data_IF_610531019799
#
_entry.id   IF_610531019799
#
_cell.length_a   1.000
_cell.length_b   1.000
_cell.length_c   1.000
_cell.angle_alpha   90.00
_cell.angle_beta   90.00
_cell.angle_gamma   90.00
#
_symmetry.space_group_name_H-M   'P 1'
#
loop_
_entity.id
_entity.type
_entity.pdbx_description
1 polymer ?
#
# COMPACT_ATOMS: atom_id res chain seq x y z
N UNK A 1 -14.16 -4.15 14.19
CA UNK A 1 -12.70 -4.10 14.31
C UNK A 1 -12.62 -5.41 13.56
N UNK A 2 -12.81 -7.08 13.37
CA UNK A 2 -13.08 -7.94 12.57
C UNK A 2 -12.98 -7.10 11.44
N UNK A 3 -14.77 -6.85 11.09
CA UNK A 3 -14.61 -6.09 9.50
C UNK A 3 -13.27 -5.54 9.27
N UNK A 4 -13.37 -4.05 10.08
CA UNK A 4 -11.56 -3.40 9.59
C UNK A 4 -10.87 -4.38 9.14
N UNK A 5 -10.36 -4.96 9.88
CA UNK A 5 -9.25 -6.21 9.66
C UNK A 5 -9.64 -6.93 8.79
N UNK A 6 -10.92 -7.19 8.17
CA UNK A 6 -10.98 -8.45 7.01
C UNK A 6 -11.09 -7.29 5.53
N UNK A 7 -11.20 -5.71 5.97
CA UNK A 7 -11.34 -4.93 4.70
C UNK A 7 -9.92 -4.67 4.21
N UNK A 8 -8.89 -4.93 5.49
CA UNK A 8 -7.45 -4.55 5.19
C UNK A 8 -6.51 -5.55 4.40
N UNK A 9 -6.99 -7.47 4.48
CA UNK A 9 -6.55 -8.66 4.46
C UNK A 9 -7.36 -9.30 3.67
N UNK A 10 -8.06 -8.91 2.92
CA UNK A 10 -9.09 -9.55 2.45
C UNK A 10 -8.62 -10.25 0.76
N UNK A 11 -8.69 -11.14 0.43
CA UNK A 11 -8.65 -11.86 -1.11
C UNK A 11 -10.31 -11.90 -1.71
N UNK A 12 -10.63 -11.12 -3.39
CA UNK A 12 -10.94 -11.40 -3.93
C UNK A 12 -10.87 -11.25 -5.45
N UNK A 13 -10.69 -12.28 -5.67
CA UNK A 13 -10.55 -12.76 -7.12
C UNK A 13 -11.52 -12.84 -7.86
N UNK A 14 -10.97 -11.90 -9.22
CA UNK A 14 -11.71 -11.35 -10.17
C UNK A 14 -12.55 -12.61 -11.02
N UNK A 15 -13.59 -12.35 -10.99
CA UNK A 15 -14.87 -13.08 -11.85
C UNK A 15 -14.44 -13.04 -13.27
N UNK A 16 -13.90 -11.81 -13.68
CA UNK A 16 -13.90 -11.41 -15.34
C UNK A 16 -12.71 -12.29 -15.97
N UNK A 17 -12.64 -12.55 -17.11
CA UNK A 17 -12.15 -13.85 -17.49
C UNK A 17 -10.65 -13.26 -18.09
N UNK A 18 -10.88 -11.92 -18.43
CA UNK A 18 -9.79 -11.22 -19.07
C UNK A 18 -8.77 -10.40 -17.95
N UNK A 19 -9.30 -10.35 -17.10
CA UNK A 19 -7.79 -10.31 -15.57
C UNK A 19 -7.65 -11.34 -14.80
N UNK A 20 -7.67 -12.90 -15.32
CA UNK A 20 -7.06 -14.07 -14.83
C UNK A 20 -7.12 -14.33 -13.52
N UNK A 21 -8.24 -14.51 -12.82
CA UNK A 21 -8.00 -14.64 -11.57
C UNK A 21 -7.54 -13.86 -10.62
N UNK A 22 -6.84 -12.72 -11.09
CA UNK A 22 -6.15 -11.48 -10.36
C UNK A 22 -7.13 -10.52 -9.12
N UNK A 23 -6.36 -10.59 -7.64
CA UNK A 23 -7.06 -10.06 -6.71
C UNK A 23 -7.27 -8.61 -6.72
N UNK A 24 -8.67 -8.21 -6.97
CA UNK A 24 -9.46 -7.11 -7.07
C UNK A 24 -9.84 -6.66 -5.89
N UNK A 25 -9.65 -7.22 -4.79
CA UNK A 25 -10.06 -6.67 -3.34
C UNK A 25 -10.01 -4.93 -2.83
N UNK A 26 -8.38 -4.86 -3.09
CA UNK A 26 -8.16 -3.56 -2.94
C UNK A 26 -8.92 -2.39 -3.94
N UNK A 27 -8.91 -2.36 -5.48
CA UNK A 27 -9.29 -2.12 -5.97
C UNK A 27 -11.05 -1.63 -6.15
N UNK A 28 -12.07 -3.10 -5.47
CA UNK A 28 -13.12 -2.91 -5.24
C UNK A 28 -13.24 -2.23 -3.87
N UNK A 29 -12.47 -2.14 -2.85
CA UNK A 29 -12.78 -1.40 -1.59
C UNK A 29 -12.14 0.12 -1.37
N UNK A 30 -11.60 0.43 -1.85
CA UNK A 30 -10.90 1.85 -2.32
C UNK A 30 -11.16 2.41 -3.26
N UNK A 31 -11.35 1.99 -4.90
CA UNK A 31 -12.15 2.62 -6.04
C UNK A 31 -13.67 2.76 -6.32
N UNK A 32 -14.37 2.16 -5.61
CA UNK A 32 -15.75 2.07 -5.31
C UNK A 32 -16.14 2.82 -4.36
N UNK A 33 -16.98 3.86 -4.85
CA UNK A 33 -17.59 5.07 -3.94
C UNK A 33 -18.54 3.85 -2.96
N UNK A 34 -18.08 4.67 -1.49
CA UNK A 34 -18.87 3.64 -0.27
C UNK A 34 -18.69 2.45 0.16
N UNK A 35 -17.76 1.82 -0.90
CA UNK A 35 -17.91 0.18 -0.79
C UNK A 35 -16.63 0.20 0.84
N UNK A 36 -15.86 0.40 0.91
CA UNK A 36 -14.84 0.09 2.42
C UNK A 36 -16.03 0.67 3.73
N UNK A 37 -16.91 1.54 3.90
CA UNK A 37 -17.71 1.85 4.70
C UNK A 37 -18.92 0.81 4.42
N UNK A 38 -19.54 0.40 3.53
CA UNK A 38 -20.32 -0.51 3.82
C UNK A 38 -19.92 -2.01 3.77
N UNK A 39 -18.95 -2.38 3.71
CA UNK A 39 -18.35 -3.66 3.95
C UNK A 39 -17.99 -3.16 5.88
N UNK A 40 -17.64 -2.18 6.42
CA UNK A 40 -16.92 -2.65 7.56
C UNK A 40 -18.17 -2.11 8.51
N UNK A 41 -19.58 -1.42 8.16
CA UNK A 41 -20.77 -1.06 8.99
C UNK A 41 -21.57 -2.23 8.46
N UNK A 42 -21.41 -3.27 7.81
CA UNK A 42 -22.02 -4.63 7.87
C UNK A 42 -23.74 -3.74 6.76
N UNK A 43 -23.54 -3.13 5.86
CA UNK A 43 -24.44 -2.27 4.99
C UNK A 43 -24.72 -2.54 3.66
N UNK A 44 -25.67 -2.11 3.03
CA UNK A 44 -25.24 -1.94 1.60
C UNK A 44 -25.05 -3.44 1.01
N UNK A 45 -23.89 -3.80 -0.17
CA UNK A 45 -23.46 -4.72 -0.60
C UNK A 45 -23.08 -5.04 -0.26
N UNK A 46 -22.40 -5.13 1.16
CA UNK A 46 -21.95 -5.79 1.84
C UNK A 46 -22.48 -6.98 3.28
N UNK A 47 -23.26 -6.41 3.01
CA UNK A 47 -24.52 -6.47 4.49
C UNK A 47 -24.45 -8.28 5.04
N UNK A 48 -24.67 -9.18 3.99
CA UNK A 48 -24.47 -10.63 4.69
C UNK A 48 -23.33 -10.94 3.88
N UNK A 49 -22.11 -10.56 3.68
CA UNK A 49 -20.61 -11.32 3.01
C UNK A 49 -20.01 -10.61 3.94
N UNK A 50 -18.70 -11.68 3.50
CA UNK A 50 -17.42 -11.95 4.71
C UNK A 50 -16.49 -11.96 3.65
N UNK A 51 -15.33 -11.21 3.46
CA UNK A 51 -14.23 -11.05 2.21
C UNK A 51 -13.47 -12.29 2.88
N UNK A 52 -12.88 -13.26 2.22
CA UNK A 52 -12.28 -13.93 2.09
C UNK A 52 -10.79 -13.42 2.62
N UNK A 53 -9.81 -14.08 3.26
CA UNK A 53 -8.43 -13.39 3.76
C UNK A 53 -7.83 -13.95 3.07
N UNK A 54 -6.44 -12.92 2.84
CA UNK A 54 -5.26 -13.83 2.31
C UNK A 54 -4.67 -14.73 3.10
N UNK A 55 -4.00 -15.63 2.15
CA UNK A 55 -3.12 -17.02 3.02
C UNK A 55 -2.19 -16.72 4.26
N UNK A 56 -1.45 -15.75 4.13
CA UNK A 56 -0.58 -14.75 5.39
C UNK A 56 -1.88 -14.64 6.74
N UNK A 57 -2.98 -14.18 6.34
CA UNK A 57 -3.74 -14.38 7.91
C UNK A 57 -4.16 -15.22 8.34
N UNK A 58 -4.25 -16.19 8.16
CA UNK A 58 -4.95 -17.99 8.45
C UNK A 58 -4.50 -17.97 9.98
N UNK A 59 -4.72 -17.24 11.10
CA UNK A 59 -4.23 -17.76 12.81
C UNK A 59 -3.32 -17.19 13.21
N UNK A 60 -2.78 -15.38 12.30
CA UNK A 60 -1.57 -15.47 13.10
C UNK A 60 -1.58 -14.24 14.00
N UNK A 61 -0.43 -14.38 14.98
CA UNK A 61 -0.33 -13.47 16.27
C UNK A 61 -0.03 -12.32 15.51
N UNK A 62 0.24 -12.05 14.56
CA UNK A 62 0.17 -10.63 13.77
C UNK A 62 -1.24 -9.99 13.49
N UNK A 63 -2.50 -11.00 13.50
CA UNK A 63 -3.80 -10.27 13.37
C UNK A 63 -4.24 -9.94 14.57
N UNK A 64 -3.53 -10.86 15.56
CA UNK A 64 -4.20 -10.13 16.75
C UNK A 64 -3.37 -9.43 17.48
N UNK A 65 -2.38 -9.06 17.41
CA UNK A 65 -1.12 -7.69 17.38
C UNK A 65 -1.53 -6.66 16.86
N UNK A 66 -2.13 -7.01 15.29
CA UNK A 66 -2.29 -5.65 14.75
C UNK A 66 -3.72 -4.68 15.22
N UNK A 67 -4.67 -5.29 15.51
CA UNK A 67 -5.70 -5.76 16.26
C UNK A 67 -5.62 -4.93 17.87
N UNK A 68 -5.01 -5.45 18.64
CA UNK A 68 -4.33 -5.31 19.74
C UNK A 68 -4.29 -3.65 19.79
N UNK A 69 -2.65 -3.19 18.78
CA UNK A 69 -2.12 -2.03 18.53
C UNK A 69 -3.47 -1.02 17.97
N UNK A 70 -4.38 -1.50 17.30
CA UNK A 70 -5.31 -0.39 16.70
C UNK A 70 -6.22 0.11 17.91
N UNK A 71 -6.49 -0.87 18.80
CA UNK A 71 -7.82 -0.72 19.92
C UNK A 71 -6.73 0.31 20.82
N UNK A 72 -5.83 -0.02 21.29
CA UNK A 72 -4.80 0.80 21.91
C UNK A 72 -4.28 2.01 21.77
N UNK A 73 -3.98 2.14 20.30
CA UNK A 73 -3.54 3.56 19.75
C UNK A 73 -4.21 4.41 19.15
N UNK A 74 -5.98 3.54 18.68
CA UNK A 74 -7.06 4.44 18.01
C UNK A 74 -6.05 4.58 16.04
N UNK A 75 -7.16 5.28 15.58
CA UNK A 75 -6.78 6.03 14.38
C UNK A 75 -6.65 7.26 14.01
N UNK A 76 -6.48 8.22 15.00
CA UNK A 76 -6.68 9.02 15.26
C UNK A 76 -5.38 9.64 14.42
N UNK A 77 -4.06 9.56 14.87
CA UNK A 77 -2.87 9.56 14.49
C UNK A 77 -2.53 9.16 13.23
N UNK A 78 -2.97 7.92 13.28
CA UNK A 78 -2.87 7.64 11.57
C UNK A 78 -3.72 8.21 9.97
N UNK A 79 -5.00 8.79 10.69
CA UNK A 79 -5.81 8.95 9.75
C UNK A 79 -5.19 10.69 9.67
N UNK A 80 -4.37 11.50 10.27
CA UNK A 80 -3.88 12.69 10.21
C UNK A 80 -3.17 12.58 9.32
N UNK A 81 -2.37 12.01 8.59
CA UNK A 81 -1.69 11.84 6.83
C UNK A 81 -2.05 12.46 5.81
N UNK A 82 -3.91 11.88 6.33
CA UNK A 82 -4.76 12.11 4.84
C UNK A 82 -5.28 13.10 5.16
N UNK A 83 -5.95 13.31 6.66
CA UNK A 83 -6.21 14.55 6.54
C UNK A 83 -5.81 16.45 6.26
N UNK A 84 -4.27 15.90 6.57
CA UNK A 84 -3.14 16.66 6.08
C UNK A 84 -3.49 16.68 4.95
N UNK A 85 -3.57 16.11 3.82
CA UNK A 85 -3.11 15.94 2.16
C UNK A 85 -4.48 16.74 1.98
N UNK A 86 -5.86 16.68 2.47
CA UNK A 86 -7.02 17.00 1.74
C UNK A 86 -7.41 17.60 2.75
N UNK A 87 -7.16 18.81 3.89
CA UNK A 87 -6.79 20.03 3.89
C UNK A 87 -5.58 20.39 3.86
N UNK A 88 -4.83 20.17 2.86
CA UNK A 88 -3.37 21.25 2.50
C UNK A 88 -2.59 21.53 3.61
N UNK A 89 -2.90 21.10 5.01
CA UNK A 89 -1.98 22.13 5.50
C UNK A 89 -0.70 21.99 6.10
N UNK A 90 -0.06 21.23 4.95
CA UNK A 90 1.20 20.99 4.60
C UNK A 90 1.71 22.16 3.70
N UNK A 91 0.97 23.00 3.00
CA UNK A 91 1.24 23.99 1.50
C UNK A 91 2.27 24.92 1.95
N UNK A 92 2.45 25.43 3.45
CA UNK A 92 3.19 26.40 2.91
C UNK A 92 5.23 25.62 3.38
N UNK A 93 4.81 24.32 4.17
CA UNK A 93 6.18 24.05 4.18
C UNK A 93 6.70 23.52 2.53
N UNK A 94 5.67 22.27 2.13
CA UNK A 94 5.77 22.48 0.19
C UNK A 94 6.33 23.19 -0.55
N UNK A 95 6.20 24.87 0.06
CA UNK A 95 6.15 26.15 -0.86
C UNK A 95 7.91 26.25 -0.70
N UNK A 96 7.93 25.86 0.38
CA UNK A 96 9.44 26.75 1.38
C UNK A 96 10.29 25.32 1.01
N UNK A 97 10.23 24.31 0.48
CA UNK A 97 10.44 23.13 0.19
C UNK A 97 10.84 23.64 -1.45
N UNK A 98 10.36 24.02 -2.24
CA UNK A 98 9.94 24.44 -3.33
C UNK A 98 10.88 25.17 -3.38
N UNK A 99 11.52 26.00 -3.02
CA UNK A 99 11.95 27.47 -2.80
C UNK A 99 13.36 27.35 -2.80
N UNK A 100 13.85 26.12 -1.91
CA UNK A 100 15.22 25.48 -2.00
C UNK A 100 15.85 24.88 -3.04
N UNK A 101 15.28 24.98 -4.09
CA UNK A 101 15.86 24.17 -5.45
C UNK A 101 15.71 23.05 -5.41
N UNK A 102 16.51 22.62 -4.56
CA UNK A 102 16.42 21.04 -4.34
C UNK A 102 15.61 19.80 -4.37
N UNK A 103 14.81 19.18 -5.18
CA UNK A 103 13.52 18.95 -5.46
C UNK A 103 14.05 17.30 -6.02
N UNK A 104 15.18 16.66 -6.34
CA UNK A 104 15.90 15.51 -6.77
C UNK A 104 16.38 14.80 -5.60
N UNK A 105 15.72 13.84 -5.69
CA UNK A 105 16.32 12.42 -4.66
C UNK A 105 17.63 12.62 -5.70
N UNK A 106 19.16 12.92 -4.39
CA UNK A 106 20.28 12.74 -4.90
C UNK A 106 20.81 11.20 -4.45
N UNK A 107 20.17 10.42 -3.54
CA UNK A 107 20.56 9.30 -3.30
C UNK A 107 20.00 7.91 -4.13
N UNK A 108 21.08 6.89 -4.11
CA UNK A 108 20.03 5.80 -5.05
C UNK A 108 19.17 5.41 -4.53
N UNK A 109 17.94 5.22 -4.99
CA UNK A 109 16.57 4.70 -4.97
C UNK A 109 16.35 3.33 -4.84
N UNK A 110 15.30 2.91 -5.02
CA UNK A 110 14.98 1.36 -4.45
C UNK A 110 13.63 1.38 -4.55
N UNK A 111 12.62 1.40 -5.57
CA UNK A 111 11.35 1.38 -5.82
C UNK A 111 11.16 0.16 -6.07
N UNK A 112 10.44 -0.57 -5.25
CA UNK A 112 9.82 -1.91 -5.07
C UNK A 112 8.26 -1.63 -5.45
N UNK A 113 7.42 -2.26 -6.79
CA UNK A 113 6.56 -2.06 -7.03
C UNK A 113 5.50 -3.35 -7.01
N UNK A 114 4.15 -3.47 -7.02
CA UNK A 114 3.43 -4.10 -6.47
C UNK A 114 2.55 -4.46 -7.80
N UNK A 115 2.26 -5.68 -8.61
CA UNK A 115 1.44 -5.82 -9.94
C UNK A 115 0.03 -5.99 -9.65
N UNK A 116 0.06 -6.68 -8.01
CA UNK A 116 -1.44 -6.52 -7.68
C UNK A 116 -1.84 -5.57 -6.63
N UNK A 117 -0.85 -4.33 -6.65
CA UNK A 117 -1.69 -3.30 -5.65
C UNK A 117 -1.98 -2.31 -6.72
N UNK A 118 -3.71 -2.28 -6.63
CA UNK A 118 -4.27 -1.28 -7.33
C UNK A 118 -4.08 0.38 -7.15
N UNK A 119 -3.50 0.66 -5.92
CA UNK A 119 -3.70 1.72 -5.28
C UNK A 119 -2.51 2.35 -5.31
N UNK A 120 -1.28 1.74 -5.36
CA UNK A 120 0.03 2.35 -5.38
C UNK A 120 0.55 1.36 -6.87
N UNK A 121 -0.03 1.46 -8.18
CA UNK A 121 0.40 1.15 -9.17
C UNK A 121 2.14 1.19 -9.93
N UNK A 122 2.61 0.58 -10.24
CA UNK A 122 4.32 0.05 -10.84
C UNK A 122 4.00 1.47 -11.71
N UNK A 123 3.26 1.84 -12.45
CA UNK A 123 3.33 3.35 -13.63
C UNK A 123 3.68 4.59 -12.65
N UNK A 124 3.20 4.77 -11.86
CA UNK A 124 2.80 6.18 -10.56
C UNK A 124 5.03 6.28 -10.60
N UNK A 125 5.39 5.77 -10.66
CA UNK A 125 7.60 6.17 -10.92
C UNK A 125 7.61 6.89 -12.06
N UNK A 126 6.90 6.78 -12.96
CA UNK A 126 7.04 7.89 -14.15
C UNK A 126 7.00 8.60 -14.45
N UNK A 127 6.43 9.70 -13.23
CA UNK A 127 6.36 10.80 -13.60
C UNK A 127 7.44 11.55 -12.70
N UNK A 128 7.83 10.98 -11.92
CA UNK A 128 8.69 11.42 -10.84
C UNK A 128 10.44 11.02 -11.86
N UNK A 129 10.26 10.45 -12.90
CA UNK A 129 11.81 9.70 -13.51
C UNK A 129 11.47 10.52 -14.39
N UNK A 130 10.46 10.69 -15.51
CA UNK A 130 10.25 11.94 -16.68
C UNK A 130 10.90 13.34 -16.07
N UNK A 131 9.95 13.95 -15.44
CA UNK A 131 10.42 15.07 -14.90
C UNK A 131 12.06 14.93 -13.92
N UNK A 132 12.61 14.24 -13.61
CA UNK A 132 14.28 13.99 -13.77
C UNK A 132 14.22 14.36 -12.04
N UNK A 133 13.45 13.97 -11.32
CA UNK A 133 13.24 13.89 -9.71
C UNK A 133 13.98 12.82 -9.25
N UNK A 134 14.29 11.60 -9.47
CA UNK A 134 14.98 10.44 -9.18
C UNK A 134 15.94 9.97 -10.12
N UNK A 135 17.04 10.82 -10.46
CA UNK A 135 17.26 10.54 -11.36
C UNK A 135 18.56 9.18 -11.23
N UNK A 136 18.61 8.26 -9.82
CA UNK A 136 19.37 7.12 -9.62
C UNK A 136 18.26 6.15 -9.07
N UNK A 137 17.36 5.59 -9.64
CA UNK A 137 16.47 5.00 -9.56
C UNK A 137 16.40 3.71 -10.24
N UNK A 138 16.23 2.40 -9.01
CA UNK A 138 16.39 0.80 -9.59
C UNK A 138 15.18 0.65 -9.51
N UNK A 139 14.16 0.28 -10.49
CA UNK A 139 12.85 -0.37 -10.30
C UNK A 139 12.65 -1.63 -10.14
N UNK A 140 12.22 -2.70 -8.75
CA UNK A 140 11.58 -4.22 -9.00
C UNK A 140 10.36 -4.31 -9.37
N UNK A 141 9.41 -5.18 -9.77
CA UNK A 141 8.30 -6.09 -9.74
C UNK A 141 8.21 -6.81 -9.62
N UNK A 142 6.93 -7.10 -8.48
CA UNK A 142 7.33 -8.06 -7.29
C UNK A 142 5.49 -8.67 -7.85
N UNK A 143 5.39 -9.87 -7.56
CA UNK A 143 3.78 -10.49 -7.93
C UNK A 143 3.18 -10.88 -6.43
N UNK A 144 2.65 -9.77 -6.18
CA UNK A 144 2.24 -9.26 -4.53
C UNK A 144 1.13 -8.34 -4.89
N UNK A 145 0.25 -8.06 -3.30
CA UNK A 145 -0.78 -6.93 -3.46
C UNK A 145 0.10 -5.76 -2.64
N UNK A 146 -0.87 -5.40 -2.18
CA UNK A 146 -0.60 -3.89 -1.47
C UNK A 146 0.37 -4.39 -0.04
N UNK A 147 0.17 -5.86 0.75
CA UNK A 147 0.62 -6.13 2.24
C UNK A 147 1.91 -7.19 1.57
N UNK A 148 3.02 -6.67 0.52
CA UNK A 148 3.68 -7.11 -0.10
C UNK A 148 5.12 -7.63 1.35
N UNK A 149 5.32 -6.96 2.06
CA UNK A 149 6.24 -7.87 3.66
C UNK A 149 5.56 -8.72 4.20
N UNK A 150 4.02 -9.07 4.33
CA UNK A 150 3.38 -10.05 4.70
C UNK A 150 3.06 -11.03 3.85
N UNK A 151 2.98 -10.78 2.64
CA UNK A 151 3.01 -11.68 1.22
C UNK A 151 4.08 -12.31 0.81
N UNK A 152 5.42 -12.05 0.81
CA UNK A 152 6.83 -12.55 0.23
C UNK A 152 7.79 -11.74 1.19
N UNK A 153 7.67 -11.96 2.52
CA UNK A 153 8.83 -11.09 3.36
C UNK A 153 9.94 -11.36 3.07
N UNK A 154 10.63 -12.98 3.12
CA UNK A 154 11.62 -13.52 2.52
C UNK A 154 12.22 -12.69 0.81
N UNK A 155 11.47 -13.07 -0.14
CA UNK A 155 11.74 -12.62 -1.46
C UNK A 155 12.02 -11.02 -1.06
N UNK A 156 11.15 -9.87 -0.23
CA UNK A 156 11.41 -8.54 -0.34
C UNK A 156 12.64 -8.85 0.42
N UNK A 157 12.79 -9.39 1.42
CA UNK A 157 14.44 -9.03 2.15
C UNK A 157 15.70 -9.73 1.27
N UNK A 158 15.23 -10.02 1.02
CA UNK A 158 16.61 -10.93 -0.50
C UNK A 158 16.68 -9.67 -1.73
N UNK A 159 15.66 -9.41 -2.05
CA UNK A 159 16.18 -7.85 -3.33
C UNK A 159 16.72 -6.79 -2.48
N UNK A 160 16.04 -6.49 -1.17
CA UNK A 160 16.79 -5.23 -0.08
C UNK A 160 18.22 -5.50 0.53
N UNK A 161 18.87 -6.71 0.28
CA UNK A 161 19.96 -7.32 0.61
C UNK A 161 20.95 -7.23 -0.56
N UNK A 162 20.32 -7.29 -1.53
CA UNK A 162 21.31 -7.76 -2.89
C UNK A 162 21.12 -6.23 -3.00
N UNK A 163 20.55 -5.98 -2.58
CA UNK A 163 20.31 -3.99 -3.19
C UNK A 163 21.46 -3.56 -2.63
N UNK A 164 21.27 -3.34 -1.65
CA UNK A 164 22.08 -2.69 -0.26
C UNK A 164 23.65 -3.29 -0.80
N UNK A 165 24.20 -4.42 -0.71
CA UNK A 165 25.52 -5.20 -1.20
C UNK A 165 25.84 -4.47 -2.49
N UNK A 166 25.13 -4.31 -4.06
CA UNK A 166 25.55 -3.46 -4.59
C UNK A 166 25.82 -1.99 -4.49
N UNK A 167 25.30 -1.39 -3.91
CA UNK A 167 25.02 -0.08 -3.73
C UNK A 167 25.88 0.81 -2.76
N UNK A 168 26.10 -0.17 -1.76
CA UNK A 168 26.45 0.25 -0.78
C UNK A 168 27.79 -0.62 -0.25
N UNK A 169 28.52 -1.08 -0.98
CA UNK A 169 29.39 -2.30 -0.71
C UNK A 169 30.83 -1.49 0.86
N UNK A 170 31.25 -2.39 1.55
CA UNK A 170 31.86 -2.17 2.68
C UNK A 170 33.12 -2.53 2.51
#
# INVERSE_FOLDING_TARGET
MKRFYDCMHGLYPSPEPHENGRDIWMREIFCTHNAMREYITASGKYKDYEVPLKPYDETSAVKKQQIDRLLRDRMQGPICYYTSLTENTMLEDERELCRTGNRKLDKPVLYIGQKGDWVRRTDLMSDAKDAGLAPDVEEKEMDAGHWVLYEKPEEVARLISDWLQRRFPV
#
